data_IF_578331044108
#
_entry.id   IF_578331044108
#
_cell.length_a   1.000
_cell.length_b   1.000
_cell.length_c   1.000
_cell.angle_alpha   90.00
_cell.angle_beta   90.00
_cell.angle_gamma   90.00
#
_symmetry.space_group_name_H-M   'P 1'
#
loop_
_entity.id
_entity.type
_entity.pdbx_description
1 polymer ?
#
# COMPACT_ATOMS: atom_id res chain seq x y z
N UNK A 1 -3.94 -3.96 9.71
CA UNK A 1 -4.27 -3.47 8.51
C UNK A 1 -4.55 -1.89 8.86
N UNK A 2 -5.72 -1.49 9.71
CA UNK A 2 -6.60 -0.85 10.33
C UNK A 2 -6.04 0.44 10.61
N UNK A 3 -4.67 0.34 11.81
CA UNK A 3 -3.55 1.17 11.72
C UNK A 3 -2.89 2.07 10.86
N UNK A 4 -2.73 1.23 9.84
CA UNK A 4 -2.06 1.95 8.56
C UNK A 4 -2.83 2.51 7.55
N UNK A 5 -4.24 2.76 7.79
CA UNK A 5 -5.33 3.08 6.79
C UNK A 5 -5.47 4.45 8.10
N UNK A 6 -5.67 4.61 9.07
CA UNK A 6 -5.73 5.55 9.83
C UNK A 6 -4.61 6.46 9.94
N UNK A 7 -3.06 6.20 10.04
CA UNK A 7 -2.07 6.45 9.69
C UNK A 7 -1.72 7.33 8.01
N UNK A 8 -2.78 6.90 7.16
CA UNK A 8 -2.24 7.18 5.99
C UNK A 8 -1.45 6.99 5.12
N UNK A 9 -0.53 5.48 5.62
CA UNK A 9 0.41 5.14 5.23
C UNK A 9 0.03 4.19 4.17
N UNK A 10 -1.14 3.79 3.78
CA UNK A 10 -1.17 3.05 2.82
C UNK A 10 -1.94 4.21 1.24
N UNK A 11 -2.32 5.01 1.72
CA UNK A 11 -3.26 5.69 1.07
C UNK A 11 -1.81 7.04 0.52
N UNK A 12 -0.48 6.78 1.14
CA UNK A 12 0.70 7.47 0.98
C UNK A 12 1.70 6.55 -0.26
N UNK A 13 1.29 5.63 0.03
CA UNK A 13 1.75 4.31 -0.99
C UNK A 13 1.03 4.10 -2.12
N UNK A 14 0.01 4.79 -2.43
CA UNK A 14 -0.53 4.95 -3.48
C UNK A 14 -2.05 3.45 -3.73
N UNK A 15 -1.99 2.87 -2.47
CA UNK A 15 -3.01 1.67 -2.39
C UNK A 15 -4.29 2.23 -2.05
N UNK A 16 -5.53 1.52 -2.47
CA UNK A 16 -7.10 2.11 -2.79
C UNK A 16 -7.43 1.26 -1.68
N UNK A 17 -8.28 1.99 -0.99
CA UNK A 17 -9.24 1.68 0.39
C UNK A 17 -10.40 1.77 0.43
N UNK A 18 -11.00 0.17 0.09
CA UNK A 18 -12.56 0.28 -0.64
C UNK A 18 -12.92 -0.97 0.31
N UNK A 19 -14.93 -0.11 0.32
CA UNK A 19 -15.34 -0.89 1.28
C UNK A 19 -15.91 -2.50 0.50
N UNK A 20 -15.47 -2.83 -0.27
CA UNK A 20 -15.46 -4.23 -0.77
C UNK A 20 -14.01 -5.33 -1.61
N UNK A 21 -14.13 -6.33 -2.19
CA UNK A 21 -13.10 -6.61 -2.99
C UNK A 21 -13.43 -6.63 -4.64
N UNK A 22 -11.80 -5.53 -4.55
CA UNK A 22 -11.71 -5.34 -6.11
C UNK A 22 -10.54 -6.65 -6.49
N UNK A 23 -11.03 -6.89 -7.04
CA UNK A 23 -10.48 -8.30 -7.54
C UNK A 23 -9.22 -8.49 -8.24
N UNK A 24 -7.98 -9.20 -7.98
CA UNK A 24 -6.79 -9.09 -8.71
C UNK A 24 -6.11 -7.58 -8.97
N UNK A 25 -6.59 -6.74 -8.21
CA UNK A 25 -5.79 -5.50 -8.12
C UNK A 25 -4.92 -5.44 -6.73
N UNK A 26 -3.75 -5.52 -6.75
CA UNK A 26 -2.90 -5.72 -5.73
C UNK A 26 -2.34 -4.18 -5.01
N UNK A 27 -3.03 -3.31 -5.44
CA UNK A 27 -2.99 -2.00 -4.70
C UNK A 27 -4.28 -1.84 -4.43
N UNK A 28 -5.30 -2.62 -4.18
CA UNK A 28 -6.68 -2.71 -3.48
C UNK A 28 -6.60 -3.18 -1.85
N UNK A 29 -7.31 -2.29 -1.27
CA UNK A 29 -6.95 -3.18 0.23
C UNK A 29 -8.42 -3.13 -0.05
N UNK A 30 -9.17 -4.19 0.43
CA UNK A 30 -10.36 -4.88 0.78
C UNK A 30 -10.82 -4.26 2.48
N UNK A 31 -10.70 -3.34 2.91
CA UNK A 31 -11.48 -3.18 4.40
C UNK A 31 -12.75 -2.58 4.47
N UNK A 32 -13.32 -3.95 5.43
CA UNK A 32 -15.31 -3.97 5.17
C UNK A 32 -15.94 -2.87 6.03
N UNK A 33 -16.45 -2.20 5.77
CA UNK A 33 -17.29 -1.33 6.31
C UNK A 33 -17.90 -1.70 7.40
N UNK A 34 -17.62 -2.28 8.94
CA UNK A 34 -18.28 -2.62 10.06
C UNK A 34 -18.92 -1.73 10.82
N UNK A 35 -18.56 -0.44 10.87
CA UNK A 35 -19.55 0.43 11.70
C UNK A 35 -18.61 0.80 12.85
N UNK A 36 -17.19 1.48 12.46
CA UNK A 36 -16.59 1.26 13.53
C UNK A 36 -16.52 2.49 14.36
N UNK A 37 -16.15 2.20 15.33
CA UNK A 37 -16.68 3.35 16.58
C UNK A 37 -15.35 4.48 16.43
N UNK A 38 -15.52 5.30 17.36
CA UNK A 38 -14.62 6.45 17.23
C UNK A 38 -13.44 5.85 18.49
N UNK A 39 -14.01 4.66 19.64
CA UNK A 39 -13.09 4.51 20.48
C UNK A 39 -12.19 3.37 19.37
N UNK A 40 -12.97 2.60 18.21
CA UNK A 40 -11.86 1.45 18.21
C UNK A 40 -11.15 2.33 17.30
N UNK A 41 -11.28 3.46 16.39
CA UNK A 41 -9.94 4.34 16.08
C UNK A 41 -9.05 4.67 16.93
N UNK A 42 -9.42 5.58 17.87
CA UNK A 42 -8.72 5.21 19.61
C UNK A 42 -8.15 4.48 19.56
N UNK A 43 -8.28 2.96 19.63
CA UNK A 43 -7.34 2.39 20.67
C UNK A 43 -6.31 1.34 19.61
N UNK A 44 -6.63 1.43 18.19
CA UNK A 44 -6.08 1.35 17.55
C UNK A 44 -4.75 2.16 17.45
N UNK A 45 -4.97 3.72 17.35
CA UNK A 45 -3.70 4.44 17.44
C UNK A 45 -3.00 4.52 18.46
N UNK A 46 -3.44 4.43 20.13
CA UNK A 46 -2.24 4.52 20.88
C UNK A 46 -1.34 3.41 20.98
N UNK A 47 -1.72 2.63 20.10
CA UNK A 47 -0.03 1.51 20.48
C UNK A 47 0.97 1.91 19.31
N UNK A 48 1.97 2.25 20.27
CA UNK A 48 3.12 3.02 19.27
C UNK A 48 3.42 2.14 18.94
N UNK A 49 3.05 0.68 18.88
CA UNK A 49 4.18 -0.16 18.26
C UNK A 49 4.34 -0.73 16.82
N UNK A 50 5.14 -0.80 16.60
CA UNK A 50 5.15 -0.73 14.47
C UNK A 50 5.82 -2.72 14.82
N UNK A 51 5.98 -3.12 16.00
CA UNK A 51 5.84 -4.51 16.22
C UNK A 51 4.54 -5.50 15.91
N UNK A 52 4.10 -6.23 14.83
CA UNK A 52 4.07 -6.98 14.37
C UNK A 52 3.48 -8.14 15.39
N UNK A 53 3.81 -8.14 16.79
CA UNK A 53 3.74 -8.92 17.34
C UNK A 53 2.83 -9.05 18.58
N UNK A 54 2.94 -7.63 19.00
CA UNK A 54 2.09 -7.05 19.88
C UNK A 54 0.91 -7.05 19.87
N UNK A 55 0.17 -7.32 20.79
CA UNK A 55 -1.24 -7.34 20.44
C UNK A 55 -2.48 -6.18 20.91
N UNK A 56 -3.22 -6.17 20.05
CA UNK A 56 -4.40 -5.09 19.61
C UNK A 56 -4.99 -4.78 20.95
N UNK A 57 -5.49 -4.25 21.18
CA UNK A 57 -6.69 -3.69 22.38
C UNK A 57 -7.86 -4.87 22.43
N UNK A 58 -7.95 -5.18 23.36
CA UNK A 58 -8.77 -6.48 23.45
C UNK A 58 -10.39 -5.95 23.01
N UNK A 59 -10.50 -4.68 23.06
CA UNK A 59 -12.03 -3.88 22.87
C UNK A 59 -12.15 -3.82 21.59
N UNK A 60 -11.06 -3.16 20.44
CA UNK A 60 -10.89 -3.10 19.26
C UNK A 60 -10.82 -4.31 18.90
N UNK A 61 -10.99 -5.51 19.20
CA UNK A 61 -10.79 -6.93 18.60
C UNK A 61 -12.27 -7.54 19.24
N UNK A 62 -12.75 -7.17 19.78
CA UNK A 62 -14.33 -7.54 20.31
C UNK A 62 -14.85 -7.26 19.73
N UNK A 63 -14.77 -5.61 19.28
CA UNK A 63 -16.13 -4.63 18.67
C UNK A 63 -16.19 -5.14 17.04
N UNK A 64 -14.47 -5.64 16.26
CA UNK A 64 -14.64 -6.11 15.17
C UNK A 64 -15.51 -7.47 14.92
N UNK A 65 -14.84 -8.60 15.80
CA UNK A 65 -15.68 -9.55 16.00
C UNK A 65 -17.32 -9.70 15.84
N UNK A 66 -17.49 -8.60 16.33
CA UNK A 66 -18.76 -8.86 16.83
C UNK A 66 -19.78 -7.97 15.73
N UNK A 67 -18.82 -6.94 15.01
CA UNK A 67 -19.36 -6.58 13.74
C UNK A 67 -19.65 -7.79 12.24
N UNK A 68 -18.38 -8.04 12.28
CA UNK A 68 -18.13 -9.74 11.11
C UNK A 68 -18.86 -10.61 11.34
N UNK A 69 -19.80 -11.21 12.99
CA UNK A 69 -20.72 -12.18 12.62
C UNK A 69 -22.05 -11.81 11.74
N UNK A 70 -22.08 -10.33 12.17
CA UNK A 70 -23.30 -9.40 11.54
C UNK A 70 -23.26 -9.16 10.13
N UNK A 71 -21.75 -9.12 9.49
CA UNK A 71 -21.35 -8.70 8.04
C UNK A 71 -21.86 -10.09 6.94
N UNK A 72 -22.51 -9.44 6.27
CA UNK A 72 -22.94 -10.21 4.85
C UNK A 72 -21.76 -10.45 4.12
N UNK A 73 -20.95 -11.09 4.01
CA UNK A 73 -20.39 -10.90 3.04
C UNK A 73 -19.87 -12.36 1.86
N UNK A 74 -20.11 -12.02 0.55
CA UNK A 74 -19.41 -12.98 -0.47
C UNK A 74 -19.14 -14.82 0.12
N UNK A 75 -19.70 -15.31 -0.31
CA UNK A 75 -19.58 -16.93 0.01
C UNK A 75 -18.14 -17.14 -0.43
N UNK A 76 -16.68 -17.36 0.17
CA UNK A 76 -15.56 -17.70 -0.77
C UNK A 76 -14.95 -18.67 -0.80
N UNK A 77 -15.56 -19.78 0.20
CA UNK A 77 -15.64 -21.34 0.67
C UNK A 77 -14.97 -21.97 -0.69
N UNK A 78 -15.30 -22.29 -2.07
CA UNK A 78 -14.74 -22.31 -2.81
C UNK A 78 -13.95 -22.09 -3.25
N UNK A 79 -13.43 -20.78 -3.45
CA UNK A 79 -11.97 -20.62 -3.87
C UNK A 79 -10.65 -19.95 -2.76
N UNK A 80 -11.57 -20.55 -1.47
CA UNK A 80 -10.19 -21.03 -0.08
C UNK A 80 -9.97 -22.71 -0.37
N UNK A 81 -11.03 -23.02 -0.61
CA UNK A 81 -10.64 -24.52 -1.01
C UNK A 81 -9.62 -24.94 -2.09
N UNK A 82 -9.88 -23.76 -3.14
CA UNK A 82 -9.41 -24.27 -4.45
C UNK A 82 -7.54 -23.41 -4.09
N UNK A 83 -7.48 -22.62 -3.41
CA UNK A 83 -6.03 -21.71 -2.94
C UNK A 83 -5.87 -23.18 -2.29
N UNK A 84 -6.06 -24.00 -1.18
CA UNK A 84 -5.36 -24.18 -0.26
C UNK A 84 -5.35 -25.73 -0.97
N UNK A 85 -5.75 -26.06 -1.88
CA UNK A 85 -5.13 -27.31 -2.96
C UNK A 85 -4.55 -26.94 -3.47
N UNK A 86 -4.77 -26.24 -4.34
CA UNK A 86 -3.65 -25.68 -5.18
C UNK A 86 -2.12 -25.39 -4.63
N UNK A 87 -2.28 -25.27 -2.99
CA UNK A 87 -0.90 -25.44 -2.64
C UNK A 87 -0.27 -26.24 -2.20
N UNK A 88 -1.16 -27.37 -1.62
CA UNK A 88 -1.13 -28.76 -1.58
C UNK A 88 -0.32 -29.57 -2.52
N UNK A 89 -0.45 -29.13 -3.65
CA UNK A 89 0.19 -29.78 -4.58
C UNK A 89 1.68 -29.26 -5.12
N UNK A 90 2.06 -27.59 -4.78
CA UNK A 90 3.20 -27.04 -4.83
C UNK A 90 3.98 -27.14 -3.47
N UNK A 91 3.47 -27.34 -1.98
CA UNK A 91 4.25 -26.68 -1.15
C UNK A 91 4.90 -27.85 -0.73
N UNK A 92 5.35 -29.37 -0.97
CA UNK A 92 6.58 -30.02 -1.26
C UNK A 92 7.88 -29.49 -2.01
N UNK A 93 7.18 -29.07 -3.45
CA UNK A 93 8.00 -28.65 -3.90
C UNK A 93 8.82 -27.31 -3.89
N UNK A 94 7.92 -26.56 -3.31
CA UNK A 94 8.31 -25.39 -2.80
C UNK A 94 9.58 -25.10 -1.50
N UNK A 95 9.24 -26.32 -0.90
CA UNK A 95 10.32 -26.40 0.43
C UNK A 95 11.66 -27.20 -0.14
N UNK A 96 11.40 -27.48 -0.78
CA UNK A 96 13.02 -28.37 -1.58
C UNK A 96 13.56 -27.25 -2.46
N UNK A 97 13.11 -26.43 -3.14
CA UNK A 97 13.82 -25.12 -3.83
C UNK A 97 13.80 -23.99 -2.75
N UNK A 98 13.77 -23.87 -1.16
CA UNK A 98 13.98 -23.18 -0.71
C UNK A 98 15.15 -22.47 -0.19
N UNK A 99 16.12 -23.39 -0.65
CA UNK A 99 17.82 -23.76 -0.25
C UNK A 99 18.81 -22.96 -1.63
N UNK A 100 17.45 -23.02 -2.54
CA UNK A 100 18.37 -23.11 -4.06
C UNK A 100 18.80 -21.65 -4.33
N UNK A 101 18.25 -20.54 -3.97
CA UNK A 101 19.14 -19.18 -4.25
C UNK A 101 19.48 -18.02 -2.84
N UNK A 102 18.58 -18.58 -1.66
CA UNK A 102 19.28 -17.99 -0.04
C UNK A 102 19.02 -19.04 0.31
N UNK A 103 19.88 -18.97 1.53
CA UNK A 103 20.38 -19.85 2.83
C UNK A 103 18.97 -19.84 3.65
N UNK A 104 17.61 -19.82 3.09
CA UNK A 104 16.50 -19.94 4.05
C UNK A 104 16.16 -21.44 5.07
N UNK A 105 17.23 -22.15 4.62
CA UNK A 105 16.77 -23.57 5.27
C UNK A 105 17.44 -23.00 6.78
N UNK A 106 18.55 -21.96 7.23
CA UNK A 106 18.82 -21.72 8.31
C UNK A 106 17.37 -20.94 9.15
N UNK A 107 17.00 -20.09 8.53
CA UNK A 107 15.88 -19.20 8.64
C UNK A 107 14.57 -20.04 9.23
N UNK A 108 14.11 -21.16 7.98
CA UNK A 108 13.08 -22.06 8.10
C UNK A 108 13.36 -22.95 9.35
N UNK A 109 15.19 -23.06 9.69
CA UNK A 109 14.78 -23.77 10.54
C UNK A 109 14.60 -23.37 12.58
N UNK A 110 14.48 -22.42 12.09
CA UNK A 110 14.33 -21.56 13.91
C UNK A 110 12.69 -20.76 13.23
N UNK A 111 11.74 -21.47 12.35
CA UNK A 111 10.08 -21.68 12.45
C UNK A 111 9.78 -22.65 13.40
N UNK A 112 8.64 -22.08 13.85
CA UNK A 112 8.34 -23.82 14.37
C UNK A 112 6.97 -23.82 14.01
N UNK A 113 6.18 -22.98 13.60
CA UNK A 113 4.82 -23.47 12.49
C UNK A 113 4.87 -22.07 11.28
N UNK A 114 3.73 -22.48 10.67
CA UNK A 114 3.60 -21.74 9.47
C UNK A 114 1.99 -21.32 9.99
N UNK A 115 0.97 -20.50 9.42
CA UNK A 115 0.20 -19.99 9.87
C UNK A 115 -0.52 -19.68 8.41
N UNK A 116 -1.33 -20.15 7.64
CA UNK A 116 -1.94 -19.53 6.56
C UNK A 116 -3.24 -18.83 6.83
N UNK A 117 -3.72 -17.62 6.74
CA UNK A 117 -4.93 -17.48 6.56
C UNK A 117 -5.27 -17.10 5.11
N UNK A 118 -6.22 -17.63 4.50
CA UNK A 118 -6.99 -16.85 2.94
C UNK A 118 -8.40 -16.52 3.73
N UNK A 119 -8.12 -15.17 2.98
CA UNK A 119 -8.91 -13.83 3.37
C UNK A 119 -9.56 -13.16 2.18
N UNK A 120 -11.10 -12.61 2.54
CA UNK A 120 -11.43 -11.50 1.17
C UNK A 120 -10.58 -10.25 1.53
N UNK A 121 -10.27 -10.13 3.42
CA UNK A 121 -10.21 -8.84 3.58
C UNK A 121 -8.27 -8.25 3.42
N UNK A 122 -8.23 -7.44 3.26
CA UNK A 122 -6.27 -6.79 3.17
C UNK A 122 -6.11 -6.34 1.72
N UNK A 123 -4.89 -5.99 2.11
CA UNK A 123 -3.83 -6.04 1.00
C UNK A 123 -3.86 -7.70 0.79
N UNK A 124 -3.25 -7.59 -1.01
CA UNK A 124 -2.83 -8.93 -2.00
C UNK A 124 -2.42 -9.94 -0.60
N UNK A 125 -1.61 -9.87 -0.12
CA UNK A 125 -0.98 -10.28 1.63
C UNK A 125 -0.30 -9.69 2.51
N UNK A 126 -0.13 -10.28 3.51
CA UNK A 126 0.64 -9.71 4.74
C UNK A 126 1.44 -11.04 5.44
N UNK A 127 2.66 -10.85 5.97
CA UNK A 127 3.40 -11.32 6.55
C UNK A 127 3.47 -10.90 7.82
N UNK A 128 3.69 -11.77 8.96
CA UNK A 128 4.33 -10.92 10.27
C UNK A 128 4.99 -12.38 10.90
N UNK A 129 6.57 -12.88 10.97
CA UNK A 129 6.79 -13.80 11.96
C UNK A 129 7.25 -13.06 13.21
N UNK A 130 6.15 -13.13 14.06
CA UNK A 130 6.51 -12.98 15.58
C UNK A 130 7.47 -14.13 16.06
N UNK A 131 8.45 -13.31 17.31
CA UNK A 131 9.26 -14.21 17.94
C UNK A 131 8.47 -15.20 19.65
N UNK A 132 8.41 -16.12 19.44
CA UNK A 132 7.85 -17.03 20.38
C UNK A 132 8.72 -18.00 21.07
N UNK A 133 9.62 -17.35 22.07
CA UNK A 133 11.35 -18.15 22.85
C UNK A 133 12.51 -17.43 21.98
N UNK A 134 12.83 -18.80 21.65
CA UNK A 134 14.24 -18.94 20.34
C UNK A 134 13.13 -19.61 19.02
N UNK A 135 12.15 -18.90 18.60
CA UNK A 135 11.62 -20.22 17.52
C UNK A 135 10.42 -18.87 16.91
N UNK A 136 10.24 -18.74 15.65
CA UNK A 136 9.30 -17.73 14.62
C UNK A 136 7.89 -18.19 14.64
N UNK A 137 7.12 -17.83 14.93
CA UNK A 137 5.93 -18.63 14.28
C UNK A 137 5.79 -17.19 12.60
N UNK A 138 5.35 -18.24 11.85
CA UNK A 138 5.02 -17.55 10.49
C UNK A 138 3.40 -17.51 10.12
N UNK A 139 3.40 -15.64 10.34
CA UNK A 139 1.69 -15.90 9.61
C UNK A 139 1.45 -14.90 8.37
N UNK A 140 0.94 -15.67 7.83
CA UNK A 140 0.73 -15.72 6.27
C UNK A 140 -0.39 -15.16 5.85
N UNK A 141 -0.59 -14.09 5.00
CA UNK A 141 -2.26 -14.29 4.44
C UNK A 141 -2.24 -13.79 3.35
N UNK A 142 -2.95 -14.56 2.92
CA UNK A 142 -3.54 -14.39 1.25
C UNK A 142 -4.49 -14.08 1.24
N UNK A 143 -4.65 -13.17 -0.07
CA UNK A 143 -6.20 -12.67 -0.27
C UNK A 143 -6.82 -13.44 -1.37
N UNK A 144 -8.39 -14.17 -1.45
CA UNK A 144 -9.13 -15.21 -1.78
C UNK A 144 -8.65 -14.92 -3.50
N UNK A 145 -9.01 -14.03 -4.24
CA UNK A 145 -8.77 -13.71 -5.47
C UNK A 145 -6.98 -13.84 -6.06
N UNK A 146 -6.26 -13.92 -5.04
CA UNK A 146 -4.74 -14.60 -5.23
C UNK A 146 -4.44 -15.58 -6.03
N UNK A 147 -3.71 -16.17 -6.45
CA UNK A 147 -3.53 -17.71 -6.42
C UNK A 147 -2.36 -18.00 -5.52
N UNK A 148 -2.60 -19.16 -5.36
CA UNK A 148 -1.80 -20.51 -4.41
C UNK A 148 -0.20 -19.62 -4.02
N UNK A 149 0.37 -19.58 -5.57
CA UNK A 149 1.99 -18.46 -5.12
C UNK A 149 1.88 -17.15 -4.52
N UNK A 150 0.65 -16.80 -4.42
CA UNK A 150 1.04 -15.70 -2.82
C UNK A 150 1.42 -16.36 -1.93
N UNK A 151 0.95 -17.31 -1.08
CA UNK A 151 1.34 -17.51 0.25
C UNK A 151 3.12 -18.49 0.04
N UNK A 152 3.22 -18.86 -0.92
CA UNK A 152 5.03 -18.76 -1.71
C UNK A 152 5.94 -17.50 -1.13
N UNK A 153 5.05 -16.49 -1.92
CA UNK A 153 5.70 -14.99 -1.64
C UNK A 153 5.27 -15.00 -0.47
N UNK A 154 4.04 -14.79 0.28
CA UNK A 154 4.24 -14.70 1.86
C UNK A 154 5.12 -15.31 2.91
N UNK A 155 5.75 -16.51 2.27
CA UNK A 155 6.55 -16.99 3.08
C UNK A 155 7.89 -16.75 2.90
N UNK A 156 9.02 -16.76 2.07
CA UNK A 156 9.57 -15.86 1.26
C UNK A 156 10.10 -14.73 1.96
N UNK A 157 8.78 -13.77 2.25
CA UNK A 157 8.94 -12.45 2.76
C UNK A 157 9.35 -12.27 4.50
N UNK A 158 9.07 -13.47 5.30
CA UNK A 158 9.21 -14.12 6.43
C UNK A 158 10.28 -14.71 6.26
N UNK A 159 10.71 -15.76 5.77
CA UNK A 159 11.98 -16.30 5.81
C UNK A 159 13.23 -15.17 5.74
N UNK A 160 12.85 -14.06 4.62
CA UNK A 160 13.73 -13.25 4.59
C UNK A 160 14.13 -12.19 5.50
N UNK A 161 13.05 -11.96 6.55
CA UNK A 161 12.91 -10.99 7.20
C UNK A 161 13.42 -11.76 8.85
N UNK A 162 13.35 -13.39 8.97
CA UNK A 162 14.11 -14.11 9.64
C UNK A 162 15.92 -13.91 9.41
N UNK A 163 16.11 -14.64 8.61
CA UNK A 163 17.35 -14.25 8.21
C UNK A 163 18.47 -12.81 7.87
N UNK A 164 17.17 -11.81 7.67
CA UNK A 164 18.15 -10.78 8.21
C UNK A 164 17.93 -9.85 9.37
N UNK A 165 17.45 -10.74 10.27
CA UNK A 165 16.71 -10.47 11.26
C UNK A 165 18.10 -10.53 12.63
N UNK A 166 18.23 -8.78 12.76
CA UNK A 166 19.72 -8.17 13.70
C UNK A 166 19.49 -7.97 15.14
N UNK A 167 17.52 -8.38 15.27
CA UNK A 167 16.97 -7.33 16.68
C UNK A 167 16.78 -6.19 16.02
N UNK A 168 15.51 -5.62 16.48
CA UNK A 168 15.01 -4.15 16.14
C UNK A 168 14.10 -4.10 15.07
N UNK A 169 13.40 -2.82 14.78
CA UNK A 169 12.36 -2.59 13.79
C UNK A 169 13.35 -2.86 12.69
N UNK A 170 12.31 -2.80 11.72
CA UNK A 170 11.98 -3.25 10.27
C UNK A 170 12.33 -1.94 9.28
N UNK A 171 13.26 -1.14 9.48
CA UNK A 171 13.50 0.34 9.05
C UNK A 171 12.57 -0.10 7.54
N UNK A 172 12.34 1.39 7.20
CA UNK A 172 11.33 1.74 5.48
C UNK A 172 12.54 1.33 4.55
N UNK A 173 13.49 1.44 4.57
CA UNK A 173 14.71 1.18 3.62
C UNK A 173 14.62 -0.41 3.07
N UNK A 174 14.78 -1.17 4.25
CA UNK A 174 14.80 -2.74 4.66
C UNK A 174 13.26 -3.16 3.88
N UNK A 175 12.29 -2.22 3.47
CA UNK A 175 11.32 -2.66 2.94
C UNK A 175 11.49 -2.66 1.53
N UNK A 176 12.10 -1.44 1.02
CA UNK A 176 11.68 -1.40 -0.79
C UNK A 176 13.04 -2.66 -1.16
N UNK A 177 14.19 -3.02 -0.36
CA UNK A 177 15.41 -3.78 -0.40
C UNK A 177 14.92 -5.15 -0.79
N UNK A 178 13.91 -5.72 0.68
CA UNK A 178 13.27 -7.35 0.56
C UNK A 178 12.54 -7.01 -0.73
N UNK A 179 11.00 -5.80 -0.54
CA UNK A 179 10.29 -6.46 -2.06
C UNK A 179 10.76 -6.63 -3.18
N UNK A 180 12.12 -5.80 -3.60
CA UNK A 180 13.14 -5.47 -5.09
C UNK A 180 13.32 -7.36 -5.20
N UNK A 181 13.94 -8.06 -3.56
CA UNK A 181 14.83 -9.22 -3.59
C UNK A 181 13.81 -10.33 -3.84
N UNK A 182 12.43 -10.29 -3.01
CA UNK A 182 11.29 -11.11 -3.77
C UNK A 182 10.71 -11.08 -4.60
N UNK A 183 10.83 -9.74 -5.67
CA UNK A 183 10.17 -9.58 -6.79
C UNK A 183 11.80 -10.18 -7.90
N UNK A 184 12.84 -10.60 -7.76
CA UNK A 184 13.78 -11.08 -8.42
C UNK A 184 13.54 -12.49 -8.15
N UNK A 185 13.26 -12.76 -6.64
CA UNK A 185 13.01 -14.29 -6.34
C UNK A 185 11.73 -14.85 -7.09
N UNK A 186 10.60 -14.33 -6.78
CA UNK A 186 9.68 -14.74 -7.77
C UNK A 186 9.75 -14.13 -9.10
N UNK A 187 10.18 -13.51 -10.15
CA UNK A 187 9.95 -13.46 -11.39
C UNK A 187 11.12 -14.00 -12.30
N UNK A 188 12.74 -14.15 -11.67
CA UNK A 188 13.71 -13.97 -12.53
C UNK A 188 14.72 -15.53 -11.51
N UNK A 189 13.97 -16.25 -10.87
CA UNK A 189 14.20 -17.95 -10.38
C UNK A 189 13.75 -18.74 -10.42
N UNK A 190 14.01 -20.01 -9.73
CA UNK A 190 13.10 -21.54 -10.08
C UNK A 190 11.63 -21.06 -9.35
N UNK A 191 11.75 -20.19 -8.74
CA UNK A 191 10.54 -19.63 -7.77
C UNK A 191 9.16 -19.09 -8.65
N UNK A 192 9.44 -18.49 -9.92
CA UNK A 192 8.70 -18.43 -11.14
C UNK A 192 7.50 -19.23 -11.45
N UNK A 193 8.08 -20.06 -11.04
CA UNK A 193 6.94 -21.56 -11.45
C UNK A 193 5.87 -22.18 -10.17
N UNK A 194 6.09 -21.34 -9.20
CA UNK A 194 4.70 -21.41 -8.44
C UNK A 194 3.79 -19.98 -8.17
N UNK A 195 4.31 -19.04 -8.98
CA UNK A 195 3.64 -17.91 -9.56
C UNK A 195 3.98 -17.72 -10.50
N UNK A 196 3.89 -18.09 -12.14
CA UNK A 196 3.59 -17.66 -13.19
C UNK A 196 3.90 -16.36 -13.53
N UNK A 197 2.34 -15.83 -13.11
CA UNK A 197 1.60 -14.10 -13.28
C UNK A 197 2.29 -13.40 -12.34
N UNK A 198 3.14 -13.59 -11.64
CA UNK A 198 3.69 -12.31 -10.20
C UNK A 198 3.46 -11.10 -11.04
N UNK A 199 2.88 -10.15 -10.32
CA UNK A 199 2.86 -9.32 -10.73
C UNK A 199 3.92 -7.84 -9.85
N UNK A 200 4.47 -7.31 -10.52
CA UNK A 200 5.70 -6.92 -9.44
C UNK A 200 4.71 -5.44 -8.99
N UNK A 201 4.73 -5.64 -7.51
CA UNK A 201 4.32 -4.70 -6.72
C UNK A 201 5.08 -3.68 -6.14
N UNK A 202 6.33 -3.69 -6.41
CA UNK A 202 7.42 -2.29 -6.77
C UNK A 202 7.06 -1.15 -7.68
N UNK A 203 6.69 -2.10 -8.95
CA UNK A 203 6.39 -0.68 -10.19
C UNK A 203 5.20 -0.15 -10.04
N UNK A 204 5.63 1.23 -9.96
CA UNK A 204 4.16 1.98 -9.58
C UNK A 204 3.44 1.87 -11.14
N UNK A 205 2.83 1.27 -11.27
CA UNK A 205 1.53 1.69 -12.05
C UNK A 205 1.35 3.22 -12.34
N UNK A 206 1.30 4.16 -12.63
CA UNK A 206 1.13 5.55 -12.91
C UNK A 206 0.00 5.76 -13.66
N UNK A 207 -1.13 4.54 -13.42
CA UNK A 207 -2.55 4.73 -13.94
C UNK A 207 -2.74 4.31 -13.04
N UNK A 208 -3.44 5.09 -12.17
CA UNK A 208 -4.72 4.79 -10.71
C UNK A 208 -6.01 5.21 -11.70
N UNK A 209 -6.81 4.19 -12.06
CA UNK A 209 -8.55 3.78 -11.80
C UNK A 209 -9.27 5.53 -11.44
N UNK A 210 -9.58 6.20 -12.12
CA UNK A 210 -9.87 7.21 -11.45
C UNK A 210 -11.25 7.13 -11.01
N UNK A 211 -11.99 6.49 -11.21
CA UNK A 211 -13.21 5.89 -10.53
C UNK A 211 -12.99 4.97 -9.18
N UNK A 212 -12.13 3.97 -9.20
CA UNK A 212 -11.93 3.95 -8.11
C UNK A 212 -11.17 4.36 -6.90
N UNK A 213 -10.46 5.08 -7.62
CA UNK A 213 -9.55 6.68 -6.45
C UNK A 213 -10.69 7.32 -6.24
N UNK A 214 -12.02 7.78 -6.95
CA UNK A 214 -13.14 8.41 -6.38
C UNK A 214 -14.35 7.97 -5.29
N UNK A 215 -14.33 6.43 -5.47
CA UNK A 215 -14.41 5.02 -4.86
C UNK A 215 -14.14 4.85 -2.95
N UNK A 216 -12.72 5.01 -3.75
CA UNK A 216 -11.57 5.08 -1.70
C UNK A 216 -11.66 6.49 -1.41
N UNK A 217 -11.69 7.11 -2.29
CA UNK A 217 -11.55 8.81 -1.17
C UNK A 217 -13.17 8.77 -0.52
N UNK A 218 -14.40 8.70 -1.29
CA UNK A 218 -15.79 8.77 -0.57
C UNK A 218 -15.65 7.56 0.48
N UNK A 219 -14.85 6.44 0.27
CA UNK A 219 -15.09 5.31 1.82
C UNK A 219 -14.13 6.17 2.48
N UNK A 220 -13.14 6.78 2.31
CA UNK A 220 -12.10 7.28 4.00
C UNK A 220 -12.73 8.14 4.66
N UNK A 221 -13.84 9.25 3.29
CA UNK A 221 -14.28 10.37 4.37
C UNK A 221 -15.53 9.17 5.54
N UNK A 222 -16.42 8.45 4.82
CA UNK A 222 -17.12 7.12 5.65
C UNK A 222 -16.67 7.22 6.48
N UNK A 223 -15.11 6.32 6.35
CA UNK A 223 -14.92 5.98 7.72
C UNK A 223 -14.43 7.28 8.82
N UNK A 224 -14.14 8.68 8.68
CA UNK A 224 -13.66 9.89 9.25
C UNK A 224 -12.43 10.45 9.26
N UNK A 225 -12.01 10.07 8.30
CA UNK A 225 -10.23 9.71 8.01
C UNK A 225 -9.48 10.80 7.16
N UNK A 226 -10.73 11.64 6.74
CA UNK A 226 -11.00 12.69 5.60
C UNK A 226 -11.20 13.76 5.96
N UNK A 227 -11.07 14.73 6.31
CA UNK A 227 -11.88 15.87 6.64
C UNK A 227 -12.77 16.49 4.87
N UNK A 228 -14.04 16.39 4.73
CA UNK A 228 -14.30 16.90 3.42
C UNK A 228 -14.04 18.39 3.55
N UNK A 229 -13.73 19.25 4.36
CA UNK A 229 -13.97 20.83 4.32
C UNK A 229 -12.40 21.70 4.49
N UNK A 230 -11.14 20.88 4.27
CA UNK A 230 -10.60 21.19 4.41
C UNK A 230 -9.63 21.97 2.95
N UNK A 231 -9.58 22.74 2.32
CA UNK A 231 -9.13 23.22 1.60
C UNK A 231 -7.61 23.32 1.77
N UNK A 232 -7.29 21.87 0.70
CA UNK A 232 -5.73 21.65 0.94
C UNK A 232 -4.84 22.82 0.50
N UNK A 233 -5.35 23.60 -0.13
CA UNK A 233 -4.76 25.19 -0.26
C UNK A 233 -4.42 26.06 0.80
N UNK A 234 -5.48 26.11 1.25
CA UNK A 234 -5.45 26.70 2.60
C UNK A 234 -4.88 26.28 3.42
N UNK A 235 -4.57 25.39 3.44
CA UNK A 235 -3.46 24.78 4.56
C UNK A 235 -2.21 24.49 4.16
N UNK A 236 -1.69 25.04 3.01
CA UNK A 236 -0.19 25.22 2.59
C UNK A 236 0.84 26.03 2.85
N UNK A 237 1.11 26.15 3.70
CA UNK A 237 2.47 27.06 4.32
C UNK A 237 3.69 27.27 3.92
N UNK A 238 4.28 28.33 3.92
CA UNK A 238 5.66 28.48 3.39
C UNK A 238 5.91 28.14 1.66
N UNK A 239 4.53 28.26 0.96
CA UNK A 239 4.97 28.08 -0.73
C UNK A 239 5.81 29.35 -1.10
N UNK A 240 6.89 29.23 -1.94
CA UNK A 240 7.39 30.46 -2.87
C UNK A 240 6.62 30.51 -3.86
N UNK A 241 6.98 32.25 -4.26
CA UNK A 241 6.07 32.53 -5.04
C UNK A 241 5.61 31.74 -6.47
N UNK A 242 6.91 31.35 -6.94
CA UNK A 242 6.53 30.32 -7.91
C UNK A 242 5.85 29.38 -8.22
N UNK A 243 5.37 28.32 -6.61
CA UNK A 243 4.76 27.26 -6.09
C UNK A 243 3.28 28.06 -5.92
N UNK A 244 3.19 29.10 -5.27
CA UNK A 244 1.88 29.16 -5.38
C UNK A 244 1.26 29.83 -6.38
N UNK A 245 1.84 30.72 -7.10
CA UNK A 245 1.13 31.04 -8.99
C UNK A 245 0.68 29.87 -9.48
N UNK A 246 1.84 28.68 -9.85
CA UNK A 246 1.72 27.39 -9.99
C UNK A 246 0.31 26.71 -9.56
N UNK A 247 0.30 26.66 -8.47
CA UNK A 247 -0.65 26.39 -7.40
C UNK A 247 -1.94 26.89 -7.52
N UNK A 248 -2.45 28.27 -7.87
CA UNK A 248 -3.30 29.15 -7.88
C UNK A 248 -4.40 28.71 -9.25
N UNK A 249 -3.09 28.64 -10.57
CA UNK A 249 -4.00 27.81 -11.96
C UNK A 249 -4.10 26.78 -11.82
N UNK A 250 -3.09 25.89 -11.73
CA UNK A 250 -3.60 24.51 -11.35
C UNK A 250 -4.64 24.59 -10.58
N UNK A 251 -5.49 24.83 -9.42
CA UNK A 251 -6.54 24.91 -8.70
C UNK A 251 -7.96 25.49 -9.65
N UNK A 252 -7.32 27.03 -9.95
CA UNK A 252 -8.48 27.10 -10.91
C UNK A 252 -8.68 26.56 -12.62
N UNK A 253 -8.09 25.98 -12.54
CA UNK A 253 -8.19 24.44 -13.88
C UNK A 253 -8.38 23.28 -13.42
N UNK A 254 -9.32 23.12 -11.88
CA UNK A 254 -8.93 21.55 -10.92
C UNK A 254 -9.89 20.89 -12.04
N UNK A 255 -8.90 19.32 -11.92
CA UNK A 255 -9.39 18.37 -13.03
C UNK A 255 -9.45 18.50 -14.76
N UNK A 256 -8.77 19.78 -15.05
CA UNK A 256 -8.36 19.72 -16.13
C UNK A 256 -7.17 20.02 -16.78
N UNK A 257 -6.41 19.94 -17.42
CA UNK A 257 -4.54 20.02 -18.04
C UNK A 257 -4.57 21.70 -17.85
N UNK A 258 -3.39 21.93 -17.32
CA UNK A 258 -2.53 23.17 -17.80
C UNK A 258 -1.77 22.75 -18.26
N UNK A 259 -1.25 23.07 -19.44
CA UNK A 259 -0.85 22.83 -20.54
C UNK A 259 0.44 23.26 -20.22
N UNK A 260 1.87 22.45 -20.59
CA UNK A 260 3.34 23.45 -20.33
C UNK A 260 3.36 24.34 -20.47
N UNK A 261 3.20 25.58 -21.52
CA UNK A 261 2.98 26.61 -22.17
C UNK A 261 2.50 27.79 -20.89
N UNK A 262 0.74 27.11 -20.54
CA UNK A 262 0.59 27.93 -19.69
C UNK A 262 1.18 27.88 -17.88
N UNK A 263 1.88 26.67 -17.89
CA UNK A 263 2.92 26.85 -16.65
C UNK A 263 3.71 27.63 -16.82
N UNK A 264 4.39 28.10 -18.06
CA UNK A 264 5.42 28.57 -18.38
C UNK A 264 5.48 29.93 -18.20
N UNK A 265 4.09 30.87 -18.64
CA UNK A 265 3.75 31.70 -18.57
C UNK A 265 3.28 32.40 -17.39
N UNK A 266 3.24 31.11 -16.19
CA UNK A 266 2.52 31.27 -15.19
C UNK A 266 4.16 31.64 -14.31
N UNK A 267 5.17 31.44 -14.45
CA UNK A 267 6.26 31.00 -14.41
C UNK A 267 7.41 32.27 -15.19
N UNK A 268 7.11 32.82 -16.14
CA UNK A 268 8.48 33.24 -16.69
C UNK A 268 7.40 34.29 -17.32
N UNK A 269 6.70 34.55 -17.71
CA UNK A 269 5.52 35.30 -17.85
C UNK A 269 6.61 35.77 -19.78
N UNK A 270 6.56 37.24 -19.65
CA UNK A 270 7.75 38.05 -20.74
C UNK A 270 8.93 37.12 -21.05
N UNK A 271 9.59 36.47 -19.87
CA UNK A 271 10.66 35.72 -20.27
C UNK A 271 10.30 34.41 -20.82
N UNK A 272 9.70 33.95 -21.13
CA UNK A 272 9.31 32.65 -21.13
C UNK A 272 10.36 32.38 -22.45
N UNK A 273 10.86 32.57 -23.33
CA UNK A 273 11.88 32.14 -24.44
C UNK A 273 13.16 31.97 -23.80
N UNK A 274 13.17 33.08 -22.85
CA UNK A 274 14.94 32.94 -22.28
C UNK A 274 14.77 32.06 -21.26
N UNK A 275 13.74 31.41 -20.58
CA UNK A 275 14.30 30.90 -19.64
C UNK A 275 13.11 29.95 -19.34
N UNK A 276 12.66 29.85 -20.33
CA UNK A 276 11.65 28.00 -20.65
C UNK A 276 12.56 26.96 -19.89
N UNK A 277 12.43 26.30 -19.18
CA UNK A 277 12.77 24.91 -18.66
C UNK A 277 11.83 23.88 -17.87
N UNK A 278 11.86 22.80 -18.67
CA UNK A 278 10.65 21.80 -18.18
C UNK A 278 11.78 21.13 -16.67
N UNK A 279 12.74 21.22 -16.60
CA UNK A 279 13.27 20.84 -15.34
C UNK A 279 12.76 21.18 -14.26
N UNK A 280 12.98 23.32 -14.08
CA UNK A 280 12.51 23.71 -13.57
C UNK A 280 11.12 23.59 -12.96
N UNK A 281 10.19 23.15 -14.00
CA UNK A 281 8.70 23.29 -13.82
C UNK A 281 8.62 21.84 -12.91
N UNK A 282 9.49 21.05 -13.33
CA UNK A 282 9.50 19.55 -12.73
C UNK A 282 9.44 19.79 -11.20
N UNK A 283 10.71 20.58 -11.06
CA UNK A 283 10.95 20.67 -9.65
C UNK A 283 9.97 21.60 -8.68
N UNK A 284 9.49 22.64 -9.44
CA UNK A 284 8.23 23.44 -8.58
C UNK A 284 7.33 22.44 -7.78
N UNK A 285 6.47 21.53 -9.44
CA UNK A 285 5.58 20.46 -9.12
C UNK A 285 6.09 19.35 -7.94
N UNK A 286 7.23 19.05 -8.05
CA UNK A 286 8.10 17.86 -6.48
C UNK A 286 8.14 18.27 -5.89
N UNK A 287 7.96 19.89 -5.15
CA UNK A 287 7.91 20.26 -4.20
C UNK A 287 6.38 20.91 -3.67
N UNK A 288 5.48 21.21 -4.91
CA UNK A 288 4.51 21.24 -4.40
C UNK A 288 3.54 19.86 -3.80
N UNK A 289 3.71 18.96 -4.30
CA UNK A 289 3.69 17.05 -4.20
C UNK A 289 4.12 17.30 -2.62
N UNK A 290 5.08 17.35 -2.61
CA UNK A 290 6.43 17.66 -1.00
C UNK A 290 5.06 18.07 -0.13
N UNK A 291 5.16 19.53 -0.18
CA UNK A 291 4.62 20.42 0.97
C UNK A 291 2.89 19.89 0.70
N UNK A 292 2.53 19.37 0.08
CA UNK A 292 1.03 19.10 0.22
C UNK A 292 0.85 17.57 0.72
N UNK A 293 2.08 16.75 0.75
CA UNK A 293 1.95 15.61 1.64
C UNK A 293 2.18 16.02 3.13
N UNK A 294 3.04 16.90 3.08
CA UNK A 294 3.69 17.58 4.77
C UNK A 294 1.86 17.60 5.62
N UNK A 295 1.18 18.35 4.88
CA UNK A 295 0.50 18.98 5.68
C UNK A 295 -1.03 17.52 5.43
N UNK A 296 -0.26 16.69 5.36
CA UNK A 296 -1.46 15.21 5.39
C UNK A 296 -1.79 14.66 4.28
N UNK A 297 -1.54 15.59 3.26
CA UNK A 297 -2.50 15.23 1.96
C UNK A 297 -1.27 14.39 1.24
N UNK A 298 -1.61 12.70 1.30
CA UNK A 298 -0.35 11.70 0.95
C UNK A 298 -0.97 11.64 -0.08
N UNK A 299 -2.22 11.23 -1.05
CA UNK A 299 -2.48 11.18 -2.28
C UNK A 299 -2.13 11.62 -3.30
N UNK A 300 -1.43 11.21 -4.20
CA UNK A 300 -0.70 12.23 -5.53
C UNK A 300 -2.28 13.26 -6.55
N UNK A 301 -2.40 14.02 -6.00
CA UNK A 301 -2.74 15.00 -6.34
C UNK A 301 -2.47 16.05 -8.07
N UNK A 302 -1.21 16.33 -7.90
CA UNK A 302 -0.77 16.99 -9.02
C UNK A 302 -0.15 15.97 -9.78
N UNK A 303 -1.31 15.54 -11.67
CA UNK A 303 -0.81 14.58 -12.26
C UNK A 303 0.04 14.99 -13.05
N UNK A 304 0.96 14.21 -13.72
CA UNK A 304 1.41 14.61 -15.24
C UNK A 304 1.37 13.84 -16.24
N UNK A 305 0.77 14.68 -17.48
CA UNK A 305 0.83 14.02 -18.77
C UNK A 305 1.52 14.11 -19.60
N UNK A 306 2.42 13.37 -20.45
CA UNK A 306 3.66 13.73 -20.92
C UNK A 306 3.39 14.37 -22.34
N UNK A 307 3.78 15.49 -22.85
CA UNK A 307 3.46 15.99 -24.13
C UNK A 307 2.18 16.75 -23.79
N UNK A 308 1.44 16.93 -22.49
CA UNK A 308 0.40 17.81 -22.44
C UNK A 308 0.62 18.95 -21.51
N UNK A 309 0.82 18.21 -20.45
CA UNK A 309 0.96 19.27 -18.96
C UNK A 309 0.68 18.72 -17.59
N UNK A 310 0.51 19.44 -16.69
CA UNK A 310 -0.04 19.23 -14.94
C UNK A 310 -1.74 19.25 -14.90
N UNK A 311 -2.06 18.32 -13.87
CA UNK A 311 -3.72 18.52 -13.43
C UNK A 311 -3.59 18.71 -11.85
N UNK A 312 -4.50 18.90 -11.71
CA UNK A 312 -4.42 19.21 -10.13
C UNK A 312 -5.84 17.98 -9.87
N UNK A 313 -6.38 17.03 -8.83
CA UNK A 313 -7.59 16.80 -8.63
C UNK A 313 -7.67 16.63 -6.74
N UNK A 314 -7.89 17.46 -6.31
CA UNK A 314 -7.88 17.68 -4.88
C UNK A 314 -9.23 16.83 -5.17
#
# INVERSE_FOLDING_TARGET
MAKNISLGYYQNNGFLVLPYLERGNSRAIYFPNLGYSKEFWKAINVNSNNDLSASYSQKAIDEVKNSLKKYKNENFETKIIKIKLDWYKMEKDFFGDIDKFLNFGKALAKVEKINVLITPFGTRGSFNPPRVGNKFNLNVTSRVDFPAGNIAFGILQNLFIIDSWIGGEIASEKYIKRMAAMTFLMKSTIFSKYYPDFTDITKTKFTVDRDLLSQSNKYLVELGLINKNVSIIEKLNNLTTQEEKVLKVLNNNRGNYVTFDEIADVLWGNDMDDKFSLLVMSKVMENLRRKIREIGVNKEVIFTKRGKGYMIII
#
